data_IF_846423345570
#
_entry.id   IF_846423345570
#
_cell.length_a   1.000
_cell.length_b   1.000
_cell.length_c   1.000
_cell.angle_alpha   90.00
_cell.angle_beta   90.00
_cell.angle_gamma   90.00
#
_symmetry.space_group_name_H-M   'P 1'
#
loop_
_entity.id
_entity.type
_entity.pdbx_description
1 polymer ?
#
# COMPACT_ATOMS: atom_id res chain seq x y z
N UNK A 1 15.98 14.70 16.63
CA UNK A 1 15.59 13.61 15.62
C UNK A 1 14.51 12.98 16.27
N UNK A 2 13.15 12.80 16.00
CA UNK A 2 12.60 12.10 16.66
C UNK A 2 12.48 10.85 16.16
N UNK A 3 12.89 9.56 16.56
CA UNK A 3 12.41 8.13 16.40
C UNK A 3 11.09 7.52 16.83
N UNK A 4 10.67 7.05 15.96
CA UNK A 4 9.51 6.25 15.79
C UNK A 4 10.04 4.73 16.33
N UNK A 5 9.48 4.83 17.78
CA UNK A 5 9.72 2.93 18.63
C UNK A 5 8.18 2.62 18.18
N UNK A 6 7.08 2.90 18.50
CA UNK A 6 5.89 2.39 17.82
C UNK A 6 5.16 2.65 16.84
N UNK A 7 4.73 1.66 15.99
CA UNK A 7 3.68 2.06 14.77
C UNK A 7 2.40 1.06 14.22
N UNK A 8 1.50 1.57 14.84
CA UNK A 8 0.30 0.90 14.29
C UNK A 8 0.63 1.45 12.43
N UNK A 9 -0.21 0.67 11.80
CA UNK A 9 -1.33 0.95 10.31
C UNK A 9 -1.77 -0.24 9.86
N UNK A 10 -2.87 0.43 9.78
CA UNK A 10 -4.35 -0.36 9.32
C UNK A 10 -4.74 0.25 8.40
N UNK A 11 -4.75 -0.90 7.38
CA UNK A 11 -5.39 -0.34 5.44
C UNK A 11 -6.02 -1.07 5.25
N UNK A 12 -7.18 -0.87 3.93
CA UNK A 12 -8.58 -1.62 3.69
C UNK A 12 -8.17 -1.04 2.02
N UNK A 13 -7.45 -2.25 1.74
CA UNK A 13 -7.33 -1.98 -0.53
C UNK A 13 -7.97 -3.10 -1.38
N UNK A 14 -8.20 -2.56 -2.53
CA UNK A 14 -8.29 -3.64 -3.27
C UNK A 14 -7.36 -3.49 -4.37
N UNK A 15 -6.72 -4.61 -4.87
CA UNK A 15 -5.89 -4.31 -6.03
C UNK A 15 -6.18 -5.17 -7.07
N UNK A 16 -5.89 -4.80 -8.46
CA UNK A 16 -5.96 -5.33 -9.63
C UNK A 16 -4.74 -5.97 -9.86
N UNK A 17 -3.53 -5.73 -9.97
CA UNK A 17 -1.90 -6.39 -9.86
C UNK A 17 -1.88 -6.91 -8.45
N UNK A 18 -1.17 -8.12 -8.56
CA UNK A 18 -0.67 -9.11 -8.10
C UNK A 18 0.63 -8.16 -7.30
N UNK A 19 1.37 -7.64 -7.65
CA UNK A 19 2.92 -6.93 -7.48
C UNK A 19 2.26 -5.49 -7.60
N UNK A 20 3.10 -4.93 -6.38
CA UNK A 20 3.11 -3.18 -6.14
C UNK A 20 3.26 -2.80 -4.81
N UNK A 21 3.57 -1.48 -5.04
CA UNK A 21 3.62 -0.82 -3.46
C UNK A 21 2.20 -0.31 -2.99
N UNK A 22 2.16 -0.73 -1.77
CA UNK A 22 1.23 0.21 -0.76
C UNK A 22 1.30 1.36 0.10
N UNK A 23 2.41 1.06 0.41
CA UNK A 23 3.17 2.11 1.58
C UNK A 23 4.47 2.42 1.64
N UNK A 24 5.41 3.69 1.34
CA UNK A 24 6.75 3.28 1.78
C UNK A 24 6.99 4.91 2.57
N UNK A 25 7.57 4.90 3.75
CA UNK A 25 8.10 5.99 4.27
C UNK A 25 9.53 5.59 4.76
N UNK A 26 10.63 6.09 3.89
CA UNK A 26 12.17 6.37 4.15
C UNK A 26 13.27 7.13 4.65
N UNK A 27 14.10 7.07 5.18
CA UNK A 27 14.81 8.17 5.28
C UNK A 27 16.44 8.53 4.35
N UNK A 28 16.01 9.53 4.07
CA UNK A 28 17.36 10.27 2.91
C UNK A 28 18.32 10.29 3.48
N UNK A 29 19.47 9.28 2.26
CA UNK A 29 20.46 9.47 2.18
C UNK A 29 20.64 7.89 3.18
N UNK A 30 20.29 7.27 3.92
CA UNK A 30 20.31 7.01 5.12
C UNK A 30 19.17 5.38 5.01
N UNK A 31 19.52 4.57 5.91
CA UNK A 31 19.23 2.90 5.98
C UNK A 31 17.51 2.95 6.38
N UNK A 32 17.39 3.13 7.08
CA UNK A 32 15.79 3.46 7.82
C UNK A 32 14.90 3.34 6.87
N UNK A 33 13.89 2.83 6.92
CA UNK A 33 12.76 2.28 6.06
C UNK A 33 11.49 1.07 6.35
N UNK A 34 10.53 2.10 6.43
CA UNK A 34 9.40 0.97 6.22
C UNK A 34 8.12 0.68 5.12
N UNK A 35 8.23 -0.52 4.64
CA UNK A 35 7.28 -0.48 3.36
C UNK A 35 6.04 -1.21 3.53
N UNK A 36 5.09 -1.29 3.04
CA UNK A 36 3.84 -2.22 2.61
C UNK A 36 3.95 -2.41 1.35
N UNK A 37 4.15 -3.63 0.50
CA UNK A 37 4.18 -3.73 -0.72
C UNK A 37 3.42 -5.56 -1.10
N UNK A 38 2.91 -5.70 -2.52
CA UNK A 38 2.23 -6.79 -2.78
C UNK A 38 3.06 -7.48 -3.19
N UNK A 39 3.42 -8.62 -2.59
CA UNK A 39 4.60 -9.64 -3.86
C UNK A 39 3.86 -10.82 -4.46
N UNK A 40 3.27 -11.00 -6.10
CA UNK A 40 2.55 -12.28 -6.21
C UNK A 40 1.53 -12.96 -4.93
N UNK A 41 0.75 -11.64 -4.69
CA UNK A 41 -0.50 -11.65 -4.20
C UNK A 41 -0.57 -11.79 -2.38
N UNK A 42 1.01 -11.73 -1.98
CA UNK A 42 1.27 -12.08 -0.40
C UNK A 42 1.21 -10.77 0.00
N UNK A 43 0.97 -9.66 1.46
CA UNK A 43 1.64 -8.41 1.89
C UNK A 43 2.41 -9.05 2.36
N UNK A 44 3.48 -8.06 2.02
CA UNK A 44 4.57 -8.34 2.60
C UNK A 44 5.24 -6.97 3.17
N UNK A 45 5.63 -6.84 4.53
CA UNK A 45 5.93 -5.86 5.46
C UNK A 45 7.90 -5.80 5.33
N UNK A 46 8.28 -4.86 5.00
CA UNK A 46 9.84 -4.59 5.28
C UNK A 46 9.97 -3.29 5.80
N UNK A 47 11.07 -3.78 6.97
CA UNK A 47 11.48 -2.49 7.55
C UNK A 47 12.73 -2.79 8.16
N UNK A 48 13.64 -1.59 7.85
CA UNK A 48 15.49 -1.66 8.58
C UNK A 48 15.45 -0.53 9.71
N UNK A 49 16.02 -0.87 10.69
CA UNK A 49 16.05 0.39 11.83
C UNK A 49 17.23 0.89 12.20
N UNK A 50 18.19 0.27 10.95
CA UNK A 50 19.53 0.59 10.54
C UNK A 50 20.70 -0.75 10.58
N UNK A 51 20.31 -1.55 11.35
CA UNK A 51 20.99 -2.76 11.49
C UNK A 51 20.90 -4.04 11.03
N UNK A 52 19.89 -3.94 9.42
CA UNK A 52 19.21 -4.46 8.99
C UNK A 52 17.42 -4.48 8.75
N UNK A 53 17.28 -5.38 7.66
CA UNK A 53 15.85 -5.50 7.14
C UNK A 53 15.44 -6.30 7.90
N UNK A 54 14.30 -6.88 8.69
CA UNK A 54 13.18 -7.43 9.04
C UNK A 54 11.81 -7.46 7.67
N UNK A 55 11.92 -8.56 7.56
CA UNK A 55 11.33 -8.82 6.52
C UNK A 55 9.67 -10.24 6.94
N UNK A 56 8.21 -9.81 6.77
CA UNK A 56 7.40 -10.87 7.36
C UNK A 56 6.54 -10.87 6.08
N UNK A 57 5.83 -11.79 5.51
CA UNK A 57 5.22 -12.44 4.22
C UNK A 57 3.53 -12.76 4.66
N UNK A 58 2.94 -12.57 4.25
CA UNK A 58 1.35 -13.07 4.92
C UNK A 58 1.01 -14.33 4.36
N UNK A 59 0.38 -15.09 4.91
CA UNK A 59 -0.20 -16.67 4.23
C UNK A 59 -0.88 -16.49 3.22
N UNK A 60 -1.78 -15.25 3.85
CA UNK A 60 -3.01 -15.11 2.99
C UNK A 60 -2.60 -14.46 1.78
N UNK A 61 -3.03 -15.08 0.59
CA UNK A 61 -2.97 -14.63 -0.82
C UNK A 61 -4.52 -13.62 -1.20
N UNK A 62 -4.15 -12.30 -1.50
CA UNK A 62 -5.49 -11.37 -2.21
C UNK A 62 -5.83 -11.90 -3.04
N UNK A 63 -6.66 -11.49 -3.50
CA UNK A 63 -7.52 -12.16 -4.29
C UNK A 63 -7.94 -10.64 -5.47
N UNK A 64 -7.50 -10.81 -6.76
CA UNK A 64 -7.98 -9.41 -7.26
C UNK A 64 -9.49 -8.88 -7.59
N UNK A 65 -9.33 -7.61 -7.22
CA UNK A 65 -10.56 -7.11 -7.17
C UNK A 65 -11.23 -7.28 -6.04
N UNK A 66 -11.26 -7.70 -5.09
CA UNK A 66 -11.69 -7.57 -4.03
C UNK A 66 -10.97 -7.08 -2.85
N UNK A 67 -12.20 -6.62 -1.58
CA UNK A 67 -11.31 -5.67 -0.54
C UNK A 67 -10.55 -6.94 0.45
N UNK A 68 -9.43 -6.02 1.26
CA UNK A 68 -8.87 -6.83 1.98
C UNK A 68 -8.38 -5.81 3.24
N UNK A 69 -8.13 -6.23 4.06
CA UNK A 69 -7.76 -5.51 5.29
C UNK A 69 -6.46 -5.89 5.75
N UNK A 70 -5.52 -4.82 6.02
CA UNK A 70 -4.36 -5.46 6.63
C UNK A 70 -3.98 -4.58 8.04
N UNK A 71 -3.68 -4.94 8.74
CA UNK A 71 -2.98 -4.65 10.02
C UNK A 71 -1.56 -4.58 10.35
N UNK A 72 -0.47 -3.84 10.68
CA UNK A 72 0.70 -3.68 11.29
C UNK A 72 1.00 -2.88 12.42
N UNK A 73 1.77 -3.74 13.77
CA UNK A 73 1.73 -3.36 14.31
C UNK A 73 3.52 -3.06 14.24
N UNK A 74 4.43 -2.35 15.01
CA UNK A 74 5.82 -2.58 15.40
C UNK A 74 5.72 -1.92 16.80
N UNK A 75 6.92 -2.80 17.59
CA UNK A 75 7.42 -2.09 18.58
C UNK A 75 8.67 -2.46 18.63
N UNK A 76 9.37 -1.60 18.52
CA UNK A 76 11.23 -1.15 18.14
C UNK A 76 11.49 -2.94 17.04
N UNK A 77 12.74 -3.61 17.79
CA UNK A 77 12.23 -4.73 16.42
C UNK A 77 11.40 -5.62 16.11
N UNK A 78 10.86 -5.53 17.12
CA UNK A 78 9.67 -6.54 16.79
C UNK A 78 8.14 -5.87 15.93
N UNK A 79 7.68 -6.84 15.17
CA UNK A 79 6.85 -6.27 13.90
C UNK A 79 5.83 -7.71 13.88
N UNK A 80 4.25 -7.69 13.67
CA UNK A 80 3.38 -8.57 13.74
C UNK A 80 2.33 -7.58 12.51
N UNK A 81 2.51 -8.57 11.45
CA UNK A 81 1.43 -8.58 10.28
C UNK A 81 0.25 -9.22 10.39
N UNK A 82 -1.22 -8.75 10.18
CA UNK A 82 -2.37 -9.92 9.66
C UNK A 82 -3.00 -8.93 8.69
N UNK A 83 -3.20 -10.41 7.60
CA UNK A 83 -3.31 -9.57 6.35
C UNK A 83 -5.28 -10.53 6.76
N UNK A 84 -6.81 -9.96 6.31
CA UNK A 84 -8.20 -10.84 6.72
C UNK A 84 -7.97 -11.59 7.89
N UNK A 85 -7.78 -11.03 9.12
CA UNK A 85 -7.98 -11.34 10.09
C UNK A 85 -7.08 -12.95 10.31
N UNK A 86 -6.09 -13.09 9.37
CA UNK A 86 -4.83 -14.66 9.84
C UNK A 86 -4.57 -14.19 10.82
N UNK A 87 -3.99 -15.26 11.82
CA UNK A 87 -3.12 -15.31 12.90
C UNK A 87 -1.90 -14.42 12.53
N UNK A 88 -1.55 -13.70 13.21
CA UNK A 88 -0.74 -12.53 13.38
C UNK A 88 0.64 -13.33 13.10
N UNK A 89 1.36 -12.87 11.99
CA UNK A 89 2.99 -13.16 11.77
C UNK A 89 3.64 -12.13 12.11
N UNK A 90 4.70 -12.97 13.16
CA UNK A 90 5.84 -12.26 13.88
C UNK A 90 6.75 -12.41 13.01
N UNK A 91 7.85 -11.61 13.38
CA UNK A 91 9.38 -11.03 12.94
C UNK A 91 9.93 -9.82 13.84
N UNK A 92 10.97 -9.85 13.06
CA UNK A 92 11.97 -8.85 13.71
C UNK A 92 12.96 -8.31 13.30
N UNK A 93 13.36 -7.03 13.32
CA UNK A 93 14.68 -6.70 12.59
C UNK A 93 16.25 -6.94 13.68
N UNK A 94 17.22 -7.41 12.73
CA UNK A 94 18.34 -8.00 13.37
C UNK A 94 18.55 -6.97 14.92
N UNK A 95 19.63 -7.87 15.53
CA UNK A 95 19.81 -6.73 16.59
C UNK A 95 20.80 -5.78 16.28
N UNK A 96 20.65 -4.88 17.14
CA UNK A 96 21.53 -3.31 17.28
C UNK A 96 20.28 -2.09 17.37
N UNK A 97 20.13 -1.60 16.29
CA UNK A 97 18.93 -0.48 16.37
C UNK A 97 17.67 -0.53 16.38
N UNK A 98 16.64 -0.04 17.07
CA UNK A 98 15.22 -0.26 17.62
C UNK A 98 14.32 0.71 16.50
N UNK A 99 14.77 1.77 16.86
CA UNK A 99 13.82 3.39 16.16
C UNK A 99 13.95 3.79 14.85
N UNK A 100 12.82 3.60 14.21
CA UNK A 100 12.58 4.20 12.96
C UNK A 100 13.18 6.04 12.64
N UNK A 101 13.90 6.28 11.85
CA UNK A 101 14.29 7.79 11.67
C UNK A 101 13.72 7.92 10.58
N UNK A 102 12.65 8.24 10.15
CA UNK A 102 11.64 8.50 8.96
C UNK A 102 11.79 10.02 8.79
N UNK A 103 12.31 10.78 8.23
CA UNK A 103 11.92 11.76 7.36
C UNK A 103 11.88 12.06 6.48
N UNK A 104 11.19 11.62 5.04
CA UNK A 104 10.62 11.91 3.58
C UNK A 104 9.32 11.49 4.10
N UNK A 105 8.53 11.93 2.98
CA UNK A 105 6.78 11.89 2.97
C UNK A 105 6.83 10.65 3.32
N UNK A 106 5.41 10.30 3.71
CA UNK A 106 4.99 8.86 3.34
C UNK A 106 3.89 8.82 2.48
N UNK A 107 4.20 8.14 1.47
CA UNK A 107 3.79 7.69 -0.10
C UNK A 107 2.94 6.45 0.18
N UNK A 108 1.90 6.68 -0.65
CA UNK A 108 0.70 5.60 -0.69
C UNK A 108 0.72 5.05 -2.10
N UNK A 109 0.70 3.87 -2.80
CA UNK A 109 0.11 3.30 -3.77
C UNK A 109 1.49 3.58 -4.95
N UNK A 110 2.36 4.28 -4.18
CA UNK A 110 3.31 4.61 -5.59
C UNK A 110 4.38 5.40 -4.47
N UNK A 111 5.62 6.07 -5.73
CA UNK A 111 6.69 6.97 -5.04
C UNK A 111 6.71 8.42 -6.66
N UNK A 112 7.34 9.37 -6.20
CA UNK A 112 7.95 9.54 -7.33
C UNK A 112 9.34 8.91 -8.34
N UNK A 113 9.46 9.45 -9.40
CA UNK A 113 10.29 8.99 -10.02
C UNK A 113 11.88 8.56 -9.86
N UNK A 114 12.04 10.05 -8.92
CA UNK A 114 13.43 9.56 -8.12
C UNK A 114 13.54 9.19 -7.22
N UNK A 115 12.63 8.56 -6.30
CA UNK A 115 12.64 7.15 -5.75
C UNK A 115 12.34 5.98 -5.80
N UNK A 116 12.37 5.87 -7.30
CA UNK A 116 11.78 4.34 -7.86
C UNK A 116 13.04 3.23 -7.58
N UNK A 117 14.53 4.41 -8.04
CA UNK A 117 15.30 3.28 -7.87
C UNK A 117 15.65 2.53 -5.91
N UNK A 118 15.46 3.80 -4.96
CA UNK A 118 16.01 3.59 -3.53
C UNK A 118 14.80 2.36 -3.34
N UNK A 119 13.61 2.70 -3.75
CA UNK A 119 12.31 1.74 -3.51
C UNK A 119 12.45 0.39 -3.81
N UNK A 120 12.93 0.37 -5.18
CA UNK A 120 13.99 -1.37 -5.92
C UNK A 120 14.35 -1.76 -5.19
N UNK A 121 15.61 -1.33 -4.60
CA UNK A 121 16.51 -1.77 -3.94
C UNK A 121 16.03 -2.07 -2.62
N UNK A 122 15.31 -1.44 -2.01
CA UNK A 122 14.95 -1.98 -0.41
C UNK A 122 13.44 -2.87 -0.46
N UNK A 123 12.75 -2.89 -1.38
CA UNK A 123 11.34 -3.60 -1.56
C UNK A 123 11.50 -4.63 -2.48
N UNK A 124 12.63 -4.97 -3.47
CA UNK A 124 12.32 -5.45 -4.73
C UNK A 124 10.68 -4.64 -5.62
N UNK A 125 10.37 -4.03 -5.38
CA UNK A 125 9.18 -3.71 -6.12
C UNK A 125 9.45 -2.62 -6.76
N UNK A 126 9.05 -1.90 -8.44
CA UNK A 126 8.96 -0.99 -9.07
C UNK A 126 7.59 -0.80 -9.53
N UNK A 127 6.82 -1.16 -9.09
CA UNK A 127 5.56 -0.65 -9.70
C UNK A 127 4.65 -0.19 -8.35
N UNK A 128 3.77 0.90 -8.64
CA UNK A 128 2.45 1.47 -7.50
C UNK A 128 1.57 0.39 -7.85
N UNK A 129 0.65 0.69 -6.75
CA UNK A 129 -0.76 0.02 -6.32
C UNK A 129 -1.23 0.17 -7.60
N UNK A 130 -1.94 -0.94 -8.93
CA UNK A 130 -3.30 -0.67 -9.39
C UNK A 130 -4.42 -0.82 -8.69
N UNK A 131 -4.78 -0.50 -8.11
CA UNK A 131 -6.17 -0.41 -7.70
C UNK A 131 -6.68 0.68 -6.30
N UNK A 132 -7.37 0.40 -5.44
CA UNK A 132 -8.22 1.10 -4.46
C UNK A 132 -7.55 1.18 -3.05
N UNK A 133 -7.45 2.22 -2.38
CA UNK A 133 -7.65 2.15 -0.72
C UNK A 133 -8.84 3.26 -0.29
N UNK A 134 -9.01 2.55 0.79
CA UNK A 134 -10.35 3.77 1.13
C UNK A 134 -10.24 3.53 2.51
N UNK A 135 -9.15 3.09 3.31
CA UNK A 135 -9.39 3.87 5.03
C UNK A 135 -7.76 3.06 5.01
N UNK A 136 -6.62 4.24 5.60
CA UNK A 136 -5.56 4.21 6.16
C UNK A 136 -5.58 4.74 7.46
N UNK A 137 -5.43 4.17 8.35
CA UNK A 137 -4.94 4.14 10.07
C UNK A 137 -3.47 4.37 10.13
N UNK A 138 -2.84 5.37 10.75
CA UNK A 138 -1.66 5.51 10.97
C UNK A 138 -1.84 5.71 12.47
N UNK A 139 -0.86 5.17 13.71
CA UNK A 139 -1.10 5.41 14.91
C UNK A 139 -2.45 6.24 15.60
N UNK A 140 -3.27 5.80 15.13
CA UNK A 140 -4.84 5.84 15.73
C UNK A 140 -5.57 7.38 14.71
N UNK A 141 -4.65 7.52 13.75
CA UNK A 141 -4.86 8.93 13.09
C UNK A 141 -5.43 8.30 11.50
N UNK A 142 -6.82 8.97 11.58
CA UNK A 142 -7.06 8.31 10.18
C UNK A 142 -7.00 9.54 9.07
N UNK A 143 -6.22 8.61 7.75
CA UNK A 143 -6.07 9.96 6.77
C UNK A 143 -7.00 9.50 6.22
N UNK A 144 -7.17 11.30 5.37
CA UNK A 144 -8.46 11.14 4.14
C UNK A 144 -7.55 11.29 3.05
N UNK A 145 -7.35 10.39 2.31
CA UNK A 145 -6.56 10.53 0.93
C UNK A 145 -7.54 11.47 -0.22
N UNK A 146 -8.57 11.82 -0.16
CA UNK A 146 -8.91 12.60 -1.34
C UNK A 146 -7.78 13.75 -1.57
N UNK A 147 -7.59 13.78 -2.86
CA UNK A 147 -6.63 14.93 -3.59
C UNK A 147 -7.43 16.24 -3.05
N UNK A 148 -8.32 16.71 -3.14
CA UNK A 148 -8.93 17.96 -2.55
C UNK A 148 -9.56 17.37 -1.10
N UNK A 149 -9.03 18.59 -0.42
CA UNK A 149 -8.89 18.56 0.98
C UNK A 149 -9.13 17.62 1.71
N UNK A 150 -8.74 16.87 1.79
CA UNK A 150 -7.54 15.93 2.30
C UNK A 150 -6.30 15.93 2.93
N UNK A 151 -5.99 15.05 3.32
CA UNK A 151 -3.93 15.20 3.99
C UNK A 151 -3.32 14.72 3.04
N UNK A 152 -3.70 15.24 1.97
CA UNK A 152 -2.84 14.26 0.43
C UNK A 152 -2.19 15.82 0.29
N UNK A 153 -0.74 15.80 -0.02
CA UNK A 153 0.35 16.60 -0.31
C UNK A 153 -0.05 16.93 -1.77
N UNK A 154 0.43 15.68 -2.22
CA UNK A 154 0.27 15.47 -3.89
C UNK A 154 -0.16 14.11 -4.62
N UNK A 155 -0.71 13.79 -5.58
CA UNK A 155 -1.09 12.87 -6.41
C UNK A 155 -1.02 12.36 -7.75
N UNK A 156 -0.79 11.58 -8.81
CA UNK A 156 -0.81 11.22 -9.27
C UNK A 156 -1.53 10.28 -9.93
N UNK A 157 -1.95 10.34 -11.32
CA UNK A 157 -3.68 9.32 -11.63
C UNK A 157 -4.16 8.77 -10.19
N UNK A 158 -4.67 9.53 -9.32
CA UNK A 158 -5.58 9.24 -8.22
C UNK A 158 -6.92 9.71 -8.27
N UNK A 159 -7.91 9.12 -8.30
CA UNK A 159 -9.47 9.26 -8.85
C UNK A 159 -10.02 8.63 -7.87
N UNK A 160 -11.49 8.66 -7.75
CA UNK A 160 -12.75 7.92 -7.34
C UNK A 160 -12.93 6.36 -7.49
N UNK A 161 -12.56 5.96 -6.39
CA UNK A 161 -12.83 4.75 -6.26
C UNK A 161 -13.99 4.08 -6.62
N UNK A 162 -14.29 3.70 -7.50
CA UNK A 162 -15.84 3.60 -8.22
C UNK A 162 -15.97 1.77 -7.95
N UNK A 163 -16.97 1.94 -7.37
CA UNK A 163 -17.88 0.25 -7.53
C UNK A 163 -18.01 -0.61 -8.28
N UNK A 164 -18.53 0.24 -9.74
CA UNK A 164 -18.47 -0.85 -10.93
C UNK A 164 -18.49 0.69 -12.11
N UNK A 165 -17.29 0.48 -12.94
CA UNK A 165 -17.25 1.58 -13.88
C UNK A 165 -18.19 1.61 -15.13
N UNK A 166 -19.82 0.70 -14.99
CA UNK A 166 -20.80 0.74 -15.50
C UNK A 166 -21.76 1.42 -14.43
N UNK A 167 -22.04 2.27 -14.03
CA UNK A 167 -22.57 2.69 -13.10
C UNK A 167 -22.48 4.41 -12.63
N UNK A 168 -23.25 5.01 -12.66
CA UNK A 168 -24.13 4.99 -13.80
C UNK A 168 -23.59 4.58 -15.47
N UNK A 169 -24.10 3.84 -16.13
CA UNK A 169 -23.82 3.63 -17.47
C UNK A 169 -23.49 4.08 -18.34
N UNK A 170 -22.05 4.23 -18.50
CA UNK A 170 -21.21 5.42 -19.58
C UNK A 170 -21.51 5.12 -21.24
N UNK A 171 -22.21 3.87 -21.59
CA UNK A 171 -21.94 3.70 -22.85
C UNK A 171 -23.35 4.11 -23.13
N UNK A 172 -23.40 4.51 -24.73
CA UNK A 172 -24.68 4.94 -25.30
C UNK A 172 -24.80 4.23 -26.45
N UNK A 173 -25.92 4.70 -26.97
CA UNK A 173 -26.82 3.80 -28.21
C UNK A 173 -27.17 2.22 -28.26
N UNK A 174 -27.42 2.37 -26.94
CA UNK A 174 -27.46 0.67 -26.60
C UNK A 174 -26.47 -0.40 -26.29
N UNK A 175 -25.06 -0.04 -26.58
CA UNK A 175 -23.90 -1.07 -26.38
C UNK A 175 -23.70 -1.05 -24.61
N UNK A 176 -23.35 -2.39 -24.72
CA UNK A 176 -23.12 -3.43 -23.33
C UNK A 176 -21.84 -2.71 -22.53
N UNK A 177 -22.21 -2.35 -21.53
CA UNK A 177 -21.18 -1.90 -20.74
C UNK A 177 -20.44 -3.41 -20.03
N UNK A 178 -19.10 -3.61 -20.89
CA UNK A 178 -18.50 -4.58 -19.69
C UNK A 178 -17.45 -4.16 -18.79
N UNK A 179 -17.35 -4.72 -17.13
CA UNK A 179 -16.22 -4.22 -16.80
C UNK A 179 -15.27 -4.86 -16.51
N UNK A 180 -13.56 -4.43 -17.56
CA UNK A 180 -12.75 -5.19 -17.80
C UNK A 180 -11.85 -4.92 -16.31
N UNK A 181 -11.44 -4.39 -15.65
CA UNK A 181 -10.39 -4.16 -14.91
C UNK A 181 -11.44 -2.56 -13.48
N UNK A 182 -10.66 -2.61 -12.20
CA UNK A 182 -10.81 -2.05 -11.04
C UNK A 182 -11.01 -0.31 -12.61
N UNK A 183 -12.55 0.06 -12.03
CA UNK A 183 -12.52 1.60 -12.67
C UNK A 183 -12.82 1.30 -14.51
N UNK A 184 -11.99 0.41 -15.02
CA UNK A 184 -12.63 0.38 -16.67
C UNK A 184 -13.36 -0.68 -16.90
N UNK A 185 -14.47 0.22 -17.83
CA UNK A 185 -15.06 -0.24 -18.73
C UNK A 185 -14.86 -0.56 -20.07
N UNK A 186 -15.75 -1.12 -21.21
CA UNK A 186 -15.71 -1.45 -22.64
C UNK A 186 -17.45 -1.46 -23.08
N UNK A 187 -17.44 -0.48 -23.53
CA UNK A 187 -18.67 -0.73 -24.35
C UNK A 187 -18.59 -1.19 -25.24
N UNK A 188 -19.61 -2.71 -25.60
CA UNK A 188 -19.70 -3.16 -26.53
C UNK A 188 -20.55 -3.11 -27.44
N UNK A 189 -20.41 -2.84 -28.58
CA UNK A 189 -21.65 -1.87 -29.19
C UNK A 189 -22.33 -3.65 -29.77
N UNK A 190 -23.65 -3.09 -29.77
CA UNK A 190 -24.37 -4.38 -30.41
C UNK A 190 -24.64 -4.47 -31.81
N UNK A 191 -24.26 -5.09 -32.76
CA UNK A 191 -24.85 -5.30 -34.83
C UNK A 191 -26.25 -5.01 -34.96
#
# INVERSE_FOLDING_TARGET
>A
MKAYHTVRIAMEFRASEMTGLLLFNGQSGKKDFLSLTLVSGQVQLRFNTGSGTGTLLSKVRVKPGRWHQLVVTRNRRNAMLSVDNEVHIEGESPPGTDGLNLDTNLFIGGVPEELLQDVRERTSVSSGLVGCIRMLDVNNMVYNLQEKGGDVQYGTAVGECGNNPCQPDPCKNGAICQVREAEMFHCKCVN
#
